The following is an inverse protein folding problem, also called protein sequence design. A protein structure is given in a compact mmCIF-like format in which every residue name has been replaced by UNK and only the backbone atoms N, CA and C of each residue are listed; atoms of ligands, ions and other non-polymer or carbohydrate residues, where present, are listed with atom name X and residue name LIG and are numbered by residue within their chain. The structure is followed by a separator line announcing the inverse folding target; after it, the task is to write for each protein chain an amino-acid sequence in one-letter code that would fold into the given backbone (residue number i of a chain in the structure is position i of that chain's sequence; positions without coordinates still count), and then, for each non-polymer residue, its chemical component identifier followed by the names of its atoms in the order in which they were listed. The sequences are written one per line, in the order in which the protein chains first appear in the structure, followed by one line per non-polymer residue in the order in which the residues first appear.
data_IF_197139739827
#
_entry.id   IF_197139739827
#
_cell.length_a   1.000
_cell.length_b   1.000
_cell.length_c   1.000
_cell.angle_alpha   90.00
_cell.angle_beta   90.00
_cell.angle_gamma   90.00
#
_symmetry.space_group_name_H-M   'P 1'
#
loop_
_entity.id
_entity.type
_entity.pdbx_description
1 polymer ?
#
# COMPACT_ATOMS: atom_id res chain seq x y z
N UNK A 1 -6.55 -31.06 -3.71
CA UNK A 1 -6.40 -29.56 -3.45
C UNK A 1 -5.57 -29.14 -4.67
N UNK A 2 -6.11 -28.82 -5.60
CA UNK A 2 -5.41 -28.17 -7.04
C UNK A 2 -4.47 -26.80 -6.51
N UNK A 3 -3.07 -26.97 -6.59
CA UNK A 3 -1.95 -25.60 -6.33
C UNK A 3 -2.00 -25.00 -7.58
N UNK A 4 -3.10 -25.13 -8.34
CA UNK A 4 -2.97 -24.32 -9.76
C UNK A 4 -3.61 -23.23 -10.42
N UNK A 5 -3.34 -21.99 -10.48
CA UNK A 5 -4.19 -21.07 -10.63
C UNK A 5 -5.28 -21.31 -11.70
N UNK A 6 -6.50 -20.72 -11.32
CA UNK A 6 -8.01 -20.70 -12.41
C UNK A 6 -7.33 -20.22 -13.36
N UNK A 7 -8.46 -20.63 -14.47
CA UNK A 7 -8.19 -19.88 -16.20
C UNK A 7 -8.11 -18.12 -15.85
N UNK A 8 -9.06 -17.57 -14.67
CA UNK A 8 -9.21 -16.57 -14.37
C UNK A 8 -7.93 -15.98 -13.59
N UNK A 9 -7.33 -16.39 -12.98
CA UNK A 9 -6.41 -15.70 -12.48
C UNK A 9 -5.05 -15.50 -13.53
N UNK A 10 -5.24 -16.91 -14.11
CA UNK A 10 -4.22 -17.18 -15.48
C UNK A 10 -4.28 -16.10 -16.32
N UNK A 11 -5.27 -15.56 -16.48
CA UNK A 11 -5.81 -14.31 -17.62
C UNK A 11 -5.36 -13.45 -16.74
N UNK A 12 -5.79 -12.78 -15.21
CA UNK A 12 -4.79 -11.55 -14.77
C UNK A 12 -3.79 -11.78 -14.94
N UNK A 13 -2.96 -12.70 -14.78
CA UNK A 13 -1.45 -13.08 -14.84
C UNK A 13 -0.48 -12.51 -16.16
N UNK A 14 -1.15 -13.03 -17.10
CA UNK A 14 -0.99 -12.88 -18.63
C UNK A 14 -1.53 -11.24 -19.21
N UNK A 15 -2.68 -10.99 -18.48
CA UNK A 15 -2.41 -9.34 -18.68
C UNK A 15 -1.48 -8.80 -18.42
N UNK A 16 -1.37 -8.76 -16.88
CA UNK A 16 -0.37 -8.01 -16.15
C UNK A 16 0.76 -7.60 -17.03
N UNK A 17 0.97 -9.50 -17.27
CA UNK A 17 2.82 -9.61 -18.15
C UNK A 17 2.71 -8.78 -19.51
N UNK A 18 1.81 -8.72 -20.39
CA UNK A 18 1.35 -8.44 -21.44
C UNK A 18 1.57 -6.94 -21.43
N UNK A 19 1.02 -5.99 -20.13
CA UNK A 19 0.65 -4.76 -20.19
C UNK A 19 2.19 -4.34 -19.66
N UNK A 20 3.34 -5.04 -18.81
CA UNK A 20 4.47 -4.82 -18.25
C UNK A 20 5.51 -4.79 -19.08
N UNK A 21 5.27 -5.58 -20.08
CA UNK A 21 6.39 -6.10 -21.04
C UNK A 21 5.87 -4.71 -22.16
N UNK A 22 5.07 -4.06 -22.28
CA UNK A 22 5.11 -2.67 -23.50
C UNK A 22 5.72 -1.71 -22.14
N UNK A 23 5.26 -1.69 -20.60
CA UNK A 23 5.33 -0.22 -20.25
C UNK A 23 6.75 -0.61 -19.08
N UNK A 24 7.56 -1.42 -18.84
CA UNK A 24 8.15 -1.89 -17.49
C UNK A 24 10.12 -2.26 -18.54
N UNK A 25 9.68 -1.98 -19.54
CA UNK A 25 11.16 -2.46 -20.01
C UNK A 25 12.34 -1.87 -18.93
N UNK A 26 13.73 -2.30 -19.32
CA UNK A 26 15.26 -2.02 -18.70
C UNK A 26 15.37 -0.27 -19.05
N UNK A 27 14.84 0.06 -19.71
CA UNK A 27 15.32 1.50 -20.24
C UNK A 27 14.11 2.88 -19.35
N UNK A 28 12.83 2.10 -19.14
CA UNK A 28 11.93 2.73 -18.11
C UNK A 28 11.95 2.71 -16.83
N UNK A 29 12.40 1.66 -16.46
CA UNK A 29 12.80 1.31 -15.29
C UNK A 29 14.09 2.41 -14.53
N UNK A 30 15.16 2.32 -15.85
CA UNK A 30 16.04 3.17 -15.42
C UNK A 30 15.90 5.09 -14.97
N UNK A 31 14.63 5.40 -16.25
CA UNK A 31 14.12 6.37 -16.01
C UNK A 31 13.71 6.84 -14.69
N UNK A 32 12.83 5.80 -14.21
CA UNK A 32 12.06 5.89 -13.37
C UNK A 32 12.56 6.03 -11.59
N UNK A 33 14.27 5.22 -12.15
CA UNK A 33 15.10 5.27 -10.50
C UNK A 33 15.87 6.31 -10.60
N UNK A 34 15.43 7.37 -11.48
CA UNK A 34 16.34 9.11 -11.55
C UNK A 34 15.14 9.69 -11.46
N UNK A 35 14.10 9.17 -11.58
CA UNK A 35 12.92 10.67 -10.61
C UNK A 35 13.20 10.47 -9.35
N UNK A 36 13.06 11.52 -8.83
CA UNK A 36 12.81 11.98 -7.31
C UNK A 36 11.98 11.36 -6.37
N UNK A 37 10.89 10.97 -7.24
CA UNK A 37 9.80 10.00 -6.53
C UNK A 37 10.17 8.49 -6.86
N UNK A 38 10.94 8.17 -7.59
CA UNK A 38 11.10 6.70 -8.21
C UNK A 38 9.89 6.19 -8.93
N UNK A 39 9.19 6.97 -9.58
CA UNK A 39 8.39 6.02 -10.39
C UNK A 39 7.84 6.83 -11.17
N UNK A 40 7.04 6.74 -12.78
CA UNK A 40 6.73 8.07 -13.58
C UNK A 40 5.17 8.10 -13.15
N UNK A 41 4.72 9.18 -13.15
CA UNK A 41 3.22 9.20 -12.27
C UNK A 41 2.21 9.17 -13.78
N UNK A 42 2.56 9.53 -14.85
CA UNK A 42 1.34 8.67 -16.18
C UNK A 42 1.90 7.56 -16.07
N UNK A 43 2.58 7.01 -15.71
CA UNK A 43 2.53 5.12 -15.53
C UNK A 43 1.27 4.86 -14.68
N UNK A 44 1.63 5.46 -13.46
CA UNK A 44 0.86 4.71 -12.46
C UNK A 44 -1.04 5.46 -12.94
N UNK A 45 -0.88 6.29 -13.54
CA UNK A 45 -2.33 6.92 -14.16
C UNK A 45 -2.67 6.09 -14.98
N UNK A 46 -1.86 5.58 -15.74
CA UNK A 46 -2.37 4.41 -16.90
C UNK A 46 -3.01 3.17 -16.19
N UNK A 47 -1.73 3.01 -14.74
CA UNK A 47 -2.43 1.40 -13.71
C UNK A 47 -3.81 1.69 -12.96
N UNK A 48 -4.14 2.92 -12.84
CA UNK A 48 -5.24 3.21 -12.12
C UNK A 48 -6.40 3.33 -13.25
N UNK A 49 -6.29 3.99 -13.94
CA UNK A 49 -7.10 4.33 -15.08
C UNK A 49 -7.60 3.40 -16.20
N UNK A 50 -6.45 2.36 -16.66
CA UNK A 50 -6.24 1.52 -17.57
C UNK A 50 -6.97 -0.42 -16.84
N UNK A 51 -6.27 -0.49 -16.02
CA UNK A 51 -6.39 -1.66 -15.77
C UNK A 51 -6.35 -1.73 -13.84
N UNK A 52 -6.74 -0.94 -13.43
CA UNK A 52 -7.78 -0.63 -11.66
C UNK A 52 -6.93 -1.92 -10.84
N UNK A 53 -5.85 -1.89 -11.27
CA UNK A 53 -5.15 -2.61 -10.11
C UNK A 53 -4.98 -2.63 -8.52
N UNK A 54 -5.09 -0.63 -8.81
CA UNK A 54 -5.27 -0.35 -7.08
C UNK A 54 -6.03 -0.31 -6.32
N UNK A 55 -7.42 -0.89 -7.11
CA UNK A 55 -8.44 -1.53 -6.68
C UNK A 55 -9.42 -2.71 -6.55
N UNK A 56 -8.24 -3.90 -6.79
CA UNK A 56 -8.31 -4.82 -7.16
C UNK A 56 -8.54 -5.82 -5.73
N UNK A 57 -8.23 -5.47 -3.96
CA UNK A 57 -8.82 -6.35 -3.40
C UNK A 57 -9.76 -5.83 -2.41
N UNK A 58 -10.05 -4.28 -2.63
CA UNK A 58 -11.00 -3.94 -2.07
C UNK A 58 -12.10 -3.93 -2.80
N UNK A 59 -12.69 -4.26 -0.98
CA UNK A 59 -14.68 -4.61 -1.45
C UNK A 59 -15.48 -3.52 -2.41
N UNK A 60 -16.14 -4.20 -3.05
CA UNK A 60 -16.99 -3.29 -4.00
C UNK A 60 -17.44 -2.37 -3.66
N UNK A 61 -18.13 -2.56 -2.32
CA UNK A 61 -18.82 -1.61 -1.16
C UNK A 61 -17.78 -0.24 -1.27
N UNK A 62 -16.90 -0.10 -1.47
CA UNK A 62 -15.97 1.08 -1.38
C UNK A 62 -15.15 1.50 -3.09
N UNK A 63 -16.11 0.70 -3.94
CA UNK A 63 -15.36 1.16 -5.11
C UNK A 63 -14.42 -0.08 -5.36
N UNK A 64 -14.04 -0.74 -5.33
CA UNK A 64 -12.99 -1.92 -5.53
C UNK A 64 -13.40 -3.34 -6.12
N UNK A 65 -12.77 -4.23 -6.72
CA UNK A 65 -13.03 -5.09 -7.51
C UNK A 65 -13.32 -6.44 -6.67
N UNK A 66 -12.81 -6.31 -5.29
CA UNK A 66 -13.30 -7.50 -4.21
C UNK A 66 -12.93 -8.85 -4.55
N UNK A 67 -11.63 -8.64 -5.65
CA UNK A 67 -11.05 -10.05 -5.68
C UNK A 67 -10.25 -10.34 -4.73
N UNK A 68 -9.62 -11.60 -4.71
CA UNK A 68 -8.42 -12.21 -3.33
C UNK A 68 -7.12 -11.66 -3.43
N UNK A 69 -6.45 -12.17 -2.35
CA UNK A 69 -5.06 -12.02 -2.53
C UNK A 69 -4.25 -12.99 -3.21
N UNK A 70 -5.08 -13.84 -3.88
CA UNK A 70 -4.19 -14.62 -4.38
C UNK A 70 -4.32 -14.26 -6.11
N UNK A 71 -4.80 -13.34 -6.70
CA UNK A 71 -4.98 -12.35 -7.93
C UNK A 71 -3.91 -11.30 -7.43
N UNK A 72 -3.57 -10.81 -6.40
CA UNK A 72 -2.60 -9.45 -5.97
C UNK A 72 -1.54 -10.31 -6.03
N UNK A 73 -1.00 -11.45 -5.71
CA UNK A 73 0.14 -12.12 -5.77
C UNK A 73 0.21 -12.62 -6.83
N UNK A 74 -0.97 -12.63 -7.59
CA UNK A 74 -0.26 -13.34 -9.61
C UNK A 74 -0.08 -11.97 -10.17
N UNK A 75 -0.48 -10.85 -9.79
CA UNK A 75 -0.11 -9.95 -10.55
C UNK A 75 1.33 -9.48 -9.93
N UNK A 76 1.42 -9.38 -8.45
CA UNK A 76 2.81 -9.15 -8.12
C UNK A 76 4.38 -9.84 -8.37
N UNK A 77 3.75 -11.25 -8.41
CA UNK A 77 4.98 -11.52 -9.36
C UNK A 77 4.92 -11.10 -10.58
N UNK A 78 4.57 -11.24 -11.51
CA UNK A 78 4.82 -10.25 -13.18
C UNK A 78 5.16 -8.90 -12.80
N UNK A 79 4.81 -8.06 -11.64
CA UNK A 79 5.74 -6.38 -11.12
C UNK A 79 7.04 -6.75 -10.38
N UNK A 80 7.53 -7.74 -10.01
CA UNK A 80 8.99 -8.38 -9.50
C UNK A 80 9.37 -8.54 -10.93
N UNK A 81 9.01 -8.99 -11.59
CA UNK A 81 9.73 -9.97 -12.85
C UNK A 81 9.89 -8.46 -13.86
N UNK A 82 9.29 -7.84 -13.55
CA UNK A 82 9.96 -6.39 -15.25
C UNK A 82 10.10 -5.12 -13.95
N UNK A 83 10.23 -5.58 -12.60
CA UNK A 83 10.81 -4.80 -12.04
C UNK A 83 9.85 -3.20 -12.01
N UNK A 84 8.74 -3.48 -11.66
CA UNK A 84 7.79 -2.18 -11.83
C UNK A 84 8.16 -1.21 -10.48
N UNK A 85 8.13 0.35 -11.33
CA UNK A 85 8.66 0.84 -10.33
C UNK A 85 6.88 2.05 -10.34
N UNK A 86 6.58 1.49 -9.36
CA UNK A 86 5.04 2.13 -8.73
C UNK A 86 4.94 2.31 -7.42
N UNK A 87 4.44 3.68 -6.88
CA UNK A 87 3.41 3.35 -5.63
C UNK A 87 2.27 2.04 -5.23
N UNK A 88 2.66 0.66 -6.19
CA UNK A 88 1.31 0.00 -6.09
C UNK A 88 1.57 -0.75 -4.89
N UNK A 89 2.87 -1.38 -4.49
CA UNK A 89 3.08 -2.16 -3.00
C UNK A 89 2.76 -1.25 -1.47
N UNK A 90 3.00 -0.02 -1.81
CA UNK A 90 2.82 0.80 -0.46
C UNK A 90 1.38 1.06 -0.08
N UNK A 91 0.50 1.23 -1.54
CA UNK A 91 -0.61 1.95 -1.53
C UNK A 91 -1.45 0.81 -1.37
N UNK A 92 -1.08 -0.39 -2.19
CA UNK A 92 -2.52 -1.34 -1.95
C UNK A 92 -2.09 -2.61 -1.09
N UNK A 93 -0.90 -2.68 -0.89
CA UNK A 93 -0.68 -3.83 0.22
C UNK A 93 -0.31 -3.72 1.02
N UNK A 94 0.10 -2.43 1.66
CA UNK A 94 0.03 -2.00 3.03
C UNK A 94 -1.25 -1.40 3.15
N UNK A 95 -1.06 0.22 3.16
CA UNK A 95 -2.59 1.07 3.32
C UNK A 95 -3.61 0.81 3.38
N UNK A 96 -3.88 -0.16 1.92
CA UNK A 96 -5.51 -0.63 2.12
C UNK A 96 -5.82 -1.30 2.67
N UNK A 97 -4.40 -2.31 2.60
CA UNK A 97 -4.74 -3.37 4.29
C UNK A 97 -4.69 -3.31 5.10
N UNK A 98 -4.25 -2.09 5.67
CA UNK A 98 -3.79 -1.94 6.86
C UNK A 98 -5.83 -0.98 7.47
N UNK A 99 -6.44 -0.40 6.33
CA UNK A 99 -7.36 0.52 6.52
C UNK A 99 -8.71 -0.30 6.59
N UNK A 100 -8.62 -2.10 5.30
CA UNK A 100 -9.80 -2.81 5.26
C UNK A 100 -9.70 -3.92 6.86
N UNK A 101 -8.14 -3.73 7.56
CA UNK A 101 -8.29 -4.49 8.70
C UNK A 101 -8.48 -3.97 10.34
N UNK A 102 -8.26 -2.61 10.05
CA UNK A 102 -8.47 -1.67 11.52
C UNK A 102 -8.83 -0.39 11.52
N UNK A 103 -9.57 -0.04 10.16
CA UNK A 103 -10.43 1.16 9.65
C UNK A 103 -11.27 1.13 10.03
N UNK A 104 -12.28 1.80 10.84
CA UNK A 104 -13.29 2.13 10.82
C UNK A 104 -14.46 2.06 9.61
N UNK A 105 -15.51 1.76 9.64
CA UNK A 105 -16.55 2.08 8.68
C UNK A 105 -16.27 3.28 8.15
N UNK A 106 -16.27 4.50 8.50
CA UNK A 106 -16.31 5.77 8.21
C UNK A 106 -14.52 5.99 7.21
N UNK A 107 -14.08 5.10 8.09
CA UNK A 107 -12.44 5.64 7.67
C UNK A 107 -12.28 4.80 6.38
N UNK A 108 -12.93 3.64 6.02
CA UNK A 108 -12.92 2.54 5.09
C UNK A 108 -13.64 3.61 4.04
N UNK A 109 -14.91 3.95 4.25
CA UNK A 109 -15.39 4.82 3.32
C UNK A 109 -14.52 5.62 2.88
N UNK A 110 -14.00 6.79 3.70
CA UNK A 110 -13.55 7.68 2.92
C UNK A 110 -12.08 7.98 2.69
N UNK A 111 -11.66 6.74 2.57
CA UNK A 111 -10.37 6.57 1.86
C UNK A 111 -9.73 5.77 1.19
N UNK A 112 -10.58 4.37 1.02
CA UNK A 112 -10.21 3.44 -0.06
C UNK A 112 -11.09 3.64 -1.33
N UNK A 113 -12.03 4.89 -1.50
CA UNK A 113 -12.82 4.91 -2.37
C UNK A 113 -11.76 6.08 -3.27
N UNK A 114 -11.17 6.75 -2.31
CA UNK A 114 -9.75 7.64 -3.16
C UNK A 114 -8.67 6.77 -3.55
N UNK A 115 -8.58 5.47 -2.85
CA UNK A 115 -7.26 4.88 -3.28
C UNK A 115 -7.85 4.33 -4.47
N UNK A 116 -9.15 3.53 -4.22
CA UNK A 116 -9.68 2.86 -5.61
C UNK A 116 -9.75 3.63 -7.12
N UNK A 117 -10.15 5.14 -6.77
CA UNK A 117 -10.10 6.35 -7.84
C UNK A 117 -8.58 6.68 -8.38
N UNK A 118 -7.50 6.03 -7.79
CA UNK A 118 -6.35 6.21 -8.11
C UNK A 118 -6.11 8.05 -7.74
N UNK A 119 -6.52 8.77 -7.37
CA UNK A 119 -6.67 10.10 -6.75
C UNK A 119 -6.00 10.30 -5.27
N UNK A 120 -5.40 9.60 -4.50
CA UNK A 120 -4.06 9.43 -3.82
C UNK A 120 -3.53 8.27 -3.59
N UNK A 121 -2.09 8.43 -2.97
CA UNK A 121 -1.13 7.06 -2.82
C UNK A 121 -1.04 7.27 -1.13
N UNK A 122 -0.72 6.12 -0.90
CA UNK A 122 -0.39 5.72 0.69
C UNK A 122 0.39 5.02 0.83
N UNK A 123 0.54 4.75 2.16
CA UNK A 123 1.77 3.97 2.75
C UNK A 123 1.77 4.15 4.42
N UNK A 124 1.71 3.09 4.85
CA UNK A 124 2.33 2.35 6.57
C UNK A 124 3.49 2.94 7.03
N UNK A 125 3.85 3.25 7.75
CA UNK A 125 5.04 3.69 8.55
C UNK A 125 4.66 2.77 10.02
N UNK A 126 5.50 2.02 10.06
CA UNK A 126 5.36 0.81 11.63
C UNK A 126 6.72 0.19 11.81
N UNK A 127 7.76 1.01 10.87
CA UNK A 127 9.67 0.63 11.16
C UNK A 127 10.07 1.43 11.58
N UNK A 128 10.77 1.51 12.89
CA UNK A 128 11.11 2.34 13.87
C UNK A 128 12.86 2.47 13.94
N UNK A 129 13.63 1.82 12.46
CA UNK A 129 14.10 1.67 12.43
C UNK A 129 15.17 0.25 13.33
N UNK A 130 14.53 -0.33 13.92
CA UNK A 130 14.90 -1.79 14.28
C UNK A 130 15.04 -2.81 12.80
N UNK A 131 15.54 -3.61 12.94
CA UNK A 131 15.59 -5.20 12.00
C UNK A 131 14.64 -5.85 12.55
N UNK A 132 13.65 -5.56 13.34
CA UNK A 132 12.24 -6.74 13.60
C UNK A 132 11.49 -5.93 12.93
N UNK A 133 10.37 -6.66 12.74
CA UNK A 133 9.18 -6.43 12.18
C UNK A 133 7.82 -6.75 12.52
N UNK A 134 7.74 -6.78 14.20
CA UNK A 134 6.71 -7.34 14.77
C UNK A 134 6.33 -5.66 16.07
N UNK A 135 5.44 -6.08 16.39
CA UNK A 135 5.08 -5.00 17.89
C UNK A 135 6.18 -4.26 18.55
N UNK A 136 7.15 -5.22 18.68
CA UNK A 136 8.13 -3.99 19.51
C UNK A 136 9.09 -3.40 18.91
N UNK A 137 9.00 -3.31 17.55
CA UNK A 137 9.50 -2.89 16.26
C UNK A 137 8.91 -1.50 16.58
N UNK A 138 7.60 -0.96 17.45
CA UNK A 138 6.91 0.39 17.20
C UNK A 138 7.55 1.21 18.16
N UNK A 139 8.34 2.13 18.25
CA UNK A 139 8.90 2.45 18.82
C UNK A 139 8.44 4.56 19.09
N UNK A 140 7.43 4.63 18.01
CA UNK A 140 6.46 6.03 18.22
C UNK A 140 5.60 5.72 19.12
N UNK A 141 5.48 7.18 19.38
CA UNK A 141 4.33 6.44 21.00
C UNK A 141 3.53 7.78 20.46
N UNK A 142 2.41 7.74 21.27
CA UNK A 142 1.27 9.15 21.03
C UNK A 142 0.70 8.64 22.66
N UNK A 143 -0.03 9.87 22.25
CA UNK A 143 -1.15 10.45 23.82
C UNK A 143 -2.26 11.16 23.83
N UNK A 144 -2.78 11.72 24.67
CA UNK A 144 -4.24 12.71 24.34
C UNK A 144 -3.81 13.74 24.75
N UNK A 145 -4.42 14.70 24.23
CA UNK A 145 -3.71 16.09 24.70
C UNK A 145 -5.33 17.11 24.67
N UNK A 146 -6.24 16.76 25.43
CA UNK A 146 -7.67 17.14 25.10
C UNK A 146 -8.17 16.29 23.76
N UNK A 147 -8.81 16.67 23.03
CA UNK A 147 -9.27 16.11 21.62
C UNK A 147 -8.39 15.61 20.74
N UNK A 148 -7.16 16.09 20.85
CA UNK A 148 -6.05 15.59 20.01
C UNK A 148 -5.39 14.85 20.59
N UNK A 149 -4.73 14.05 19.31
CA UNK A 149 -3.55 12.75 19.37
C UNK A 149 -2.03 13.73 19.35
N UNK A 150 -1.32 13.74 20.26
CA UNK A 150 -0.35 14.06 19.91
C UNK A 150 0.68 12.76 19.65
N UNK A 151 1.78 12.52 18.31
CA UNK A 151 2.36 11.50 17.73
C UNK A 151 3.99 11.87 18.29
N UNK A 152 4.97 11.26 18.58
CA UNK A 152 6.17 11.41 18.94
C UNK A 152 6.69 10.40 18.49
N UNK A 153 8.02 10.11 17.43
CA UNK A 153 8.84 9.45 17.38
C UNK A 153 9.07 9.73 15.79
N UNK A 154 10.04 8.56 15.28
CA UNK A 154 10.93 8.41 14.05
C UNK A 154 10.21 7.09 13.42
N UNK A 155 10.04 7.15 11.76
CA UNK A 155 10.15 5.52 11.11
C UNK A 155 11.38 6.13 10.21
N UNK A 156 11.60 4.72 10.08
CA UNK A 156 12.67 4.56 8.81
C UNK A 156 12.46 3.60 7.88
N UNK A 157 12.99 3.96 6.29
CA UNK A 157 12.92 3.00 5.92
C UNK A 157 11.19 2.96 5.64
N UNK A 158 10.56 4.06 5.55
CA UNK A 158 8.83 3.60 5.05
C UNK A 158 8.67 4.29 3.56
N UNK A 159 8.67 2.53 2.94
CA UNK A 159 8.23 2.67 1.43
C UNK A 159 7.31 3.79 0.80
N UNK A 160 7.95 4.51 0.10
CA UNK A 160 7.54 5.80 -0.80
C UNK A 160 6.86 6.51 0.23
N UNK A 161 7.42 6.76 1.34
CA UNK A 161 6.66 7.18 2.90
C UNK A 161 7.29 9.30 2.17
N UNK A 162 8.04 9.52 1.33
CA UNK A 162 8.24 11.17 0.51
C UNK A 162 7.29 11.33 -0.54
N UNK A 163 6.42 10.38 -0.67
CA UNK A 163 5.16 10.64 -1.99
C UNK A 163 3.97 10.42 -1.56
N UNK A 164 4.18 9.46 -0.55
CA UNK A 164 2.80 9.37 0.11
C UNK A 164 2.27 10.56 0.24
N UNK A 165 0.57 10.43 -0.11
CA UNK A 165 -0.61 11.67 -0.13
C UNK A 165 -0.92 11.64 1.61
N UNK A 166 -0.89 9.69 1.95
CA UNK A 166 -1.64 9.63 3.56
C UNK A 166 -0.94 8.88 3.83
N UNK A 167 -0.10 8.95 5.31
CA UNK A 167 0.35 8.29 6.05
C UNK A 167 -0.03 7.11 6.96
N UNK A 168 -0.56 5.93 6.90
CA UNK A 168 -1.05 4.94 8.39
C UNK A 168 0.66 5.11 8.93
N UNK A 169 0.27 6.11 10.32
CA UNK A 169 1.36 5.73 11.17
C UNK A 169 1.07 4.55 12.48
N UNK A 170 1.62 3.67 12.39
CA UNK A 170 1.45 2.98 13.80
C UNK A 170 2.13 3.58 15.23
N UNK A 171 1.70 4.05 16.21
CA UNK A 171 2.49 4.15 17.13
C UNK A 171 1.40 3.64 18.68
N UNK A 172 2.28 3.51 19.77
CA UNK A 172 1.76 2.85 21.03
C UNK A 172 1.71 4.51 21.96
N UNK A 173 0.55 3.62 22.62
CA UNK A 173 0.27 4.79 23.99
C UNK A 173 1.79 4.89 24.80
N UNK A 174 2.21 6.19 25.17
CA UNK A 174 3.47 6.80 26.31
C UNK A 174 3.15 5.29 28.08
N UNK A 175 4.70 5.13 27.50
CA UNK A 175 4.27 3.77 28.59
C UNK A 175 4.61 2.71 28.27
N UNK A 176 3.75 2.23 27.24
CA UNK A 176 2.58 0.64 26.89
C UNK A 176 3.93 0.19 26.52
N UNK A 177 4.18 -1.19 26.41
CA UNK A 177 4.73 -2.13 25.70
C UNK A 177 4.41 -3.44 24.55
N UNK A 178 5.33 -4.01 24.08
CA UNK A 178 5.12 -5.01 23.37
C UNK A 178 4.01 -4.68 22.24
N UNK A 179 2.60 -5.90 22.43
CA UNK A 179 2.01 -5.50 21.25
C UNK A 179 0.70 -4.76 21.61
N UNK A 180 0.63 -4.38 23.34
CA UNK A 180 -0.55 -3.78 23.66
C UNK A 180 -0.24 -1.57 23.42
N UNK A 181 -1.51 -1.16 23.70
CA UNK A 181 -1.42 0.12 23.64
C UNK A 181 -0.86 0.40 21.59
N UNK A 182 -0.57 -0.05 21.15
CA UNK A 182 -0.25 -0.06 19.58
C UNK A 182 -1.79 0.81 18.80
N UNK A 183 -1.84 1.64 18.15
CA UNK A 183 -3.14 2.36 17.42
C UNK A 183 -2.38 2.90 16.15
N UNK A 184 -3.25 2.85 14.78
CA UNK A 184 -2.99 3.12 13.72
C UNK A 184 -3.89 4.83 13.70
N UNK A 185 -2.71 5.77 12.96
CA UNK A 185 -3.41 7.44 12.95
C UNK A 185 -3.12 7.32 11.44
N UNK A 186 -4.13 8.12 11.02
CA UNK A 186 -4.32 8.60 9.70
C UNK A 186 -4.02 10.05 9.44
N UNK A 187 -2.88 10.13 8.39
CA UNK A 187 -2.39 11.62 8.40
C UNK A 187 -2.08 11.87 6.91
N UNK A 188 -3.04 12.50 6.29
CA UNK A 188 -3.53 13.08 5.22
C UNK A 188 -2.17 14.40 4.67
#
# INVERSE_FOLDING_TARGET
MEFAFTEEQEMIRETAAAFLAEVSGSAAVRRAMALEQGYESALWDRICGEMYWQAMHVPEAYGGLGLGYVEVVAMMEQMGRYLLCSPFFSTVCLAANALRVAGSDEQQAMWLGQLCEGELTATLAFNGGSPRWDAQAITATWRRDGELYVLNGEYRYVIDGHTAQLLIVAARVEGSSGAEGISLFLLP
#
